data_IF_369823574721
#
_entry.id   IF_369823574721
#
_cell.length_a   1.000
_cell.length_b   1.000
_cell.length_c   1.000
_cell.angle_alpha   90.00
_cell.angle_beta   90.00
_cell.angle_gamma   90.00
#
_symmetry.space_group_name_H-M   'P 1'
#
loop_
_entity.id
_entity.type
_entity.pdbx_description
1 polymer ?
#
# COMPACT_ATOMS: atom_id res chain seq x y z
N UNK A 1 -27.33 48.81 -2.75
CA UNK A 1 -27.16 48.34 -1.86
C UNK A 1 -27.27 46.31 -2.64
N UNK A 2 -28.08 47.02 -4.18
CA UNK A 2 -28.74 45.77 -4.65
C UNK A 2 -27.98 45.29 -5.82
N UNK A 3 -26.38 45.89 -6.45
CA UNK A 3 -25.67 45.19 -7.35
C UNK A 3 -24.48 44.70 -6.69
N UNK A 4 -23.83 44.88 -5.87
CA UNK A 4 -23.26 44.20 -4.80
C UNK A 4 -23.66 42.70 -4.77
N UNK A 5 -24.60 42.81 -4.09
CA UNK A 5 -25.53 41.55 -3.63
C UNK A 5 -25.68 40.53 -4.78
N UNK A 6 -26.01 40.58 -5.36
CA UNK A 6 -26.58 40.67 -7.01
C UNK A 6 -25.05 39.31 -7.58
N UNK A 7 -24.12 40.51 -8.16
CA UNK A 7 -22.68 39.43 -8.14
C UNK A 7 -22.14 38.78 -7.37
N UNK A 8 -22.54 38.40 -5.73
CA UNK A 8 -21.78 37.25 -5.14
C UNK A 8 -22.95 36.54 -5.20
N UNK A 9 -24.11 36.34 -5.24
CA UNK A 9 -25.08 35.86 -5.67
C UNK A 9 -24.92 34.77 -6.94
N UNK A 10 -24.55 35.68 -8.26
CA UNK A 10 -24.38 34.79 -9.18
C UNK A 10 -22.96 33.98 -9.17
N UNK A 11 -21.63 34.37 -8.69
CA UNK A 11 -20.45 33.90 -8.15
C UNK A 11 -20.68 32.81 -7.38
N UNK A 12 -21.64 32.69 -6.46
CA UNK A 12 -21.72 31.33 -5.48
C UNK A 12 -22.02 29.90 -6.07
N UNK A 13 -22.62 29.97 -7.42
CA UNK A 13 -22.58 28.69 -7.93
C UNK A 13 -21.42 28.26 -8.27
N UNK A 14 -20.55 28.90 -9.67
CA UNK A 14 -19.58 28.47 -9.85
C UNK A 14 -18.33 28.45 -9.27
N UNK A 15 -18.21 29.37 -7.92
CA UNK A 15 -17.61 29.71 -6.83
C UNK A 15 -17.45 27.80 -6.24
N UNK A 16 -18.93 27.75 -5.83
CA UNK A 16 -19.41 26.37 -4.94
C UNK A 16 -18.91 24.95 -5.77
N UNK A 17 -18.82 25.36 -6.73
CA UNK A 17 -18.60 24.06 -7.79
C UNK A 17 -17.28 24.21 -8.16
N UNK A 18 -16.84 24.74 -8.10
CA UNK A 18 -14.99 25.08 -8.07
C UNK A 18 -14.45 24.35 -6.88
N UNK A 19 -14.63 25.24 -5.60
CA UNK A 19 -14.64 24.43 -4.30
C UNK A 19 -14.86 22.89 -4.14
N UNK A 20 -16.20 22.77 -4.42
CA UNK A 20 -16.34 21.39 -4.32
C UNK A 20 -15.31 19.84 -5.12
N UNK A 21 -15.69 20.60 -6.13
CA UNK A 21 -14.42 19.64 -7.25
C UNK A 21 -13.23 19.79 -6.53
N UNK A 22 -11.95 20.95 -6.27
CA UNK A 22 -11.11 20.82 -5.92
C UNK A 22 -11.05 20.09 -4.55
N UNK A 23 -11.88 20.16 -3.57
CA UNK A 23 -11.86 19.57 -2.75
C UNK A 23 -11.57 18.01 -2.41
N UNK A 24 -12.47 17.28 -3.55
CA UNK A 24 -12.75 16.01 -3.74
C UNK A 24 -11.47 15.91 -4.87
N UNK A 25 -10.88 16.88 -5.34
CA UNK A 25 -9.40 16.16 -6.19
C UNK A 25 -8.27 16.37 -5.36
N UNK A 26 -8.40 16.87 -4.14
CA UNK A 26 -6.84 16.67 -3.28
C UNK A 26 -7.48 15.85 -2.67
N UNK A 27 -8.72 15.73 -1.63
CA UNK A 27 -8.97 14.23 -0.72
C UNK A 27 -8.52 13.44 -1.34
N UNK A 28 -8.90 12.89 -2.55
CA UNK A 28 -8.41 11.43 -3.48
C UNK A 28 -6.83 11.52 -4.57
N UNK A 29 -6.37 12.73 -4.41
CA UNK A 29 -4.95 13.11 -4.79
C UNK A 29 -4.51 12.79 -3.61
N UNK A 30 -3.68 12.21 -3.51
CA UNK A 30 -2.95 12.11 -2.32
C UNK A 30 -1.29 12.55 -2.39
N UNK A 31 -1.54 13.64 -3.48
CA UNK A 31 -0.09 14.52 -3.47
C UNK A 31 0.44 15.82 -2.97
N UNK A 32 -0.22 15.10 -1.67
CA UNK A 32 0.15 16.26 -0.62
C UNK A 32 0.52 15.40 0.77
N UNK A 33 -0.08 14.21 0.62
CA UNK A 33 0.63 12.82 1.49
C UNK A 33 1.99 12.79 0.80
N UNK A 34 2.64 12.82 1.45
CA UNK A 34 4.07 12.15 1.39
C UNK A 34 3.63 10.95 2.67
N UNK A 35 3.52 9.58 1.80
CA UNK A 35 4.00 8.77 2.53
C UNK A 35 5.28 7.96 3.27
N UNK A 36 5.43 8.77 4.52
CA UNK A 36 6.38 8.25 4.87
C UNK A 36 5.91 6.71 5.28
N UNK A 37 6.25 5.83 4.62
CA UNK A 37 5.81 4.37 5.30
C UNK A 37 7.51 4.35 5.71
N UNK A 38 7.84 4.78 6.65
CA UNK A 38 9.08 4.24 7.65
C UNK A 38 8.32 3.88 8.74
N UNK A 39 7.82 2.51 8.76
CA UNK A 39 8.09 1.70 9.17
C UNK A 39 9.54 0.81 9.29
N UNK A 40 10.12 1.13 9.95
CA UNK A 40 11.35 0.43 10.34
C UNK A 40 10.79 -0.48 10.87
N UNK A 41 10.90 -1.94 10.65
CA UNK A 41 10.78 -3.20 11.08
C UNK A 41 12.33 -3.52 11.55
N UNK A 42 12.61 -3.05 12.66
CA UNK A 42 13.44 -3.80 13.44
C UNK A 42 13.67 -5.18 13.36
N UNK A 43 14.55 -5.69 12.23
CA UNK A 43 14.54 -7.11 12.14
C UNK A 43 15.84 -7.48 12.85
N UNK A 44 15.10 -7.67 14.28
CA UNK A 44 15.88 -8.77 15.33
C UNK A 44 16.41 -10.05 14.92
N UNK A 45 17.61 -9.97 14.03
CA UNK A 45 18.09 -11.19 13.58
C UNK A 45 18.29 -11.95 14.82
N UNK A 46 17.45 -13.07 14.96
CA UNK A 46 17.76 -13.97 16.07
C UNK A 46 18.85 -14.84 15.07
N UNK A 47 19.72 -15.73 16.30
CA UNK A 47 20.70 -16.66 15.58
C UNK A 47 19.45 -17.63 15.10
N UNK A 48 20.37 -18.26 13.90
CA UNK A 48 19.68 -19.65 13.66
C UNK A 48 20.53 -20.66 14.74
N UNK A 49 19.82 -20.49 15.39
CA UNK A 49 20.06 -22.02 16.54
C UNK A 49 19.92 -23.42 16.35
N UNK A 50 20.20 -24.10 15.17
CA UNK A 50 20.25 -25.32 14.70
C UNK A 50 21.31 -26.23 14.33
N UNK A 51 21.71 -27.35 14.38
CA UNK A 51 22.48 -28.19 13.63
C UNK A 51 21.69 -28.25 12.44
N UNK A 52 22.54 -27.04 11.33
CA UNK A 52 21.98 -27.80 10.18
C UNK A 52 22.62 -28.87 9.59
N UNK A 53 21.73 -29.74 9.35
CA UNK A 53 21.78 -30.97 8.37
C UNK A 53 21.84 -30.53 7.28
N UNK A 54 23.19 -30.53 6.35
CA UNK A 54 22.70 -30.60 4.66
C UNK A 54 21.78 -31.69 4.52
N UNK A 55 21.07 -31.56 3.69
CA UNK A 55 20.13 -32.77 3.29
C UNK A 55 19.88 -32.96 1.56
N UNK A 56 20.74 -31.73 1.34
CA UNK A 56 20.68 -31.82 -0.47
C UNK A 56 21.61 -30.92 -0.91
N UNK A 57 21.95 -30.66 -1.63
CA UNK A 57 22.79 -29.84 -2.46
C UNK A 57 22.73 -30.07 -4.33
N UNK A 58 22.38 -28.97 -4.92
CA UNK A 58 21.94 -28.19 -6.21
C UNK A 58 23.05 -27.56 -6.85
N UNK A 59 23.42 -28.42 -7.96
CA UNK A 59 24.54 -27.28 -8.36
C UNK A 59 24.10 -27.23 -10.25
N UNK A 60 23.58 -26.26 -10.61
CA UNK A 60 23.34 -26.10 -12.42
C UNK A 60 21.75 -26.54 -12.39
N UNK A 61 20.55 -26.07 -11.44
CA UNK A 61 19.57 -26.41 -12.18
C UNK A 61 19.03 -25.45 -13.23
N UNK A 62 18.31 -26.25 -14.54
CA UNK A 62 17.18 -25.79 -15.12
C UNK A 62 16.13 -25.49 -15.04
N UNK A 63 15.47 -25.85 -14.26
CA UNK A 63 14.29 -25.76 -13.66
C UNK A 63 13.64 -24.64 -12.94
N UNK A 64 13.06 -24.44 -14.35
CA UNK A 64 11.97 -22.85 -14.19
C UNK A 64 11.05 -23.11 -12.60
N UNK A 65 10.90 -23.82 -12.06
CA UNK A 65 10.07 -23.82 -10.99
C UNK A 65 10.56 -25.06 -9.75
N UNK A 66 10.31 -24.44 -8.17
CA UNK A 66 11.10 -25.48 -7.45
C UNK A 66 10.00 -26.37 -7.15
N UNK A 67 10.52 -28.20 -7.15
CA UNK A 67 9.53 -28.84 -6.81
C UNK A 67 8.94 -28.39 -5.10
N UNK A 68 7.68 -28.47 -5.29
CA UNK A 68 6.47 -28.85 -4.30
C UNK A 68 6.35 -26.76 -3.95
N UNK A 69 6.37 -25.98 -5.35
CA UNK A 69 6.18 -24.76 -4.90
C UNK A 69 4.62 -24.56 -4.66
N UNK A 70 4.09 -23.44 -3.94
CA UNK A 70 3.25 -22.98 -3.60
C UNK A 70 2.37 -21.59 -3.96
N UNK A 71 3.03 -21.49 -5.28
CA UNK A 71 2.95 -19.99 -5.78
C UNK A 71 1.44 -20.12 -6.24
N UNK A 72 0.47 -20.81 -6.22
CA UNK A 72 -0.70 -20.96 -6.67
C UNK A 72 -1.82 -21.29 -5.57
N UNK A 73 -1.09 -21.95 -4.53
CA UNK A 73 -1.87 -22.17 -3.19
C UNK A 73 -2.07 -21.10 -1.91
N UNK A 74 -2.48 -19.61 -2.30
CA UNK A 74 -2.62 -18.21 -1.99
C UNK A 74 -3.52 -19.00 -0.71
N UNK A 75 -4.34 -19.71 0.07
CA UNK A 75 -4.80 -20.17 1.27
C UNK A 75 -3.93 -20.71 2.45
N UNK A 76 -2.91 -21.31 1.39
CA UNK A 76 -1.73 -22.27 2.61
C UNK A 76 -0.98 -21.34 3.00
N UNK A 77 -0.35 -20.16 2.54
CA UNK A 77 0.50 -19.25 2.98
C UNK A 77 0.25 -18.47 4.38
N UNK A 78 -0.67 -18.27 4.82
CA UNK A 78 -1.19 -17.52 5.73
C UNK A 78 -2.08 -18.32 6.46
N UNK A 79 -0.82 -19.05 7.50
CA UNK A 79 -2.50 -19.47 8.97
C UNK A 79 -2.13 -18.23 10.08
N UNK A 80 -3.30 -17.73 10.17
CA UNK A 80 -3.38 -17.16 11.58
C UNK A 80 -3.03 -17.81 12.63
N UNK A 81 -2.06 -17.14 13.34
CA UNK A 81 -1.63 -17.40 14.95
C UNK A 81 -2.98 -16.71 15.56
N UNK A 82 -3.37 -18.03 16.05
CA UNK A 82 -4.59 -17.86 17.04
C UNK A 82 -3.77 -18.09 18.47
N UNK A 83 -3.44 -16.58 18.79
CA UNK A 83 -2.75 -16.25 20.42
C UNK A 83 -4.16 -16.48 21.51
#
# INVERSE_FOLDING_TARGET
MSDDSGLWLLLAGPASATALYWGLYRYYRNTDKSHAFERETTVEAKPVTGSDRQVDTITGTQETRIRGDNVREYRKRVVRNSG
#
